data_IF_267971628880
#
_entry.id   IF_267971628880
#
_cell.length_a   1.000
_cell.length_b   1.000
_cell.length_c   1.000
_cell.angle_alpha   90.00
_cell.angle_beta   90.00
_cell.angle_gamma   90.00
#
_symmetry.space_group_name_H-M   'P 1'
#
loop_
_entity.id
_entity.type
_entity.pdbx_description
1 polymer ?
#
# COMPACT_ATOMS: atom_id res chain seq x y z
N UNK A 1 33.63 36.29 5.14
CA UNK A 1 33.63 35.54 6.00
C UNK A 1 32.62 36.36 7.24
N UNK A 2 31.92 35.97 7.38
CA UNK A 2 30.49 36.46 8.43
C UNK A 2 30.67 36.22 9.92
N UNK A 3 30.74 37.88 10.33
CA UNK A 3 31.07 37.68 11.98
C UNK A 3 30.10 36.41 12.73
N UNK A 4 30.78 36.03 13.39
CA UNK A 4 30.10 35.20 14.76
C UNK A 4 28.65 35.89 15.40
N UNK A 5 29.08 36.99 15.29
CA UNK A 5 27.66 37.30 16.07
C UNK A 5 26.40 37.49 15.28
N UNK A 6 26.48 37.94 13.90
CA UNK A 6 25.37 38.14 12.66
C UNK A 6 24.81 36.63 12.45
N UNK A 7 25.29 35.86 12.81
CA UNK A 7 24.55 34.56 12.70
C UNK A 7 24.07 33.71 13.74
N UNK A 8 24.75 34.37 15.13
CA UNK A 8 23.82 34.03 16.38
C UNK A 8 22.61 35.23 15.98
N UNK A 9 22.45 35.64 15.88
CA UNK A 9 21.36 37.09 15.65
C UNK A 9 20.50 36.92 14.51
N UNK A 10 21.35 36.30 13.56
CA UNK A 10 20.18 35.81 12.68
C UNK A 10 19.30 34.24 13.15
N UNK A 11 20.09 33.30 14.11
CA UNK A 11 19.67 32.54 14.21
C UNK A 11 18.27 32.91 15.49
N UNK A 12 18.50 33.74 16.38
CA UNK A 12 17.63 33.72 17.37
C UNK A 12 16.24 34.96 16.91
N UNK A 13 16.68 35.45 15.64
CA UNK A 13 15.65 35.86 14.81
C UNK A 13 14.65 34.85 14.37
N UNK A 14 15.19 33.34 13.95
CA UNK A 14 14.59 32.20 13.04
C UNK A 14 13.66 31.76 14.17
N UNK A 15 14.37 31.36 15.39
CA UNK A 15 13.71 30.72 16.57
C UNK A 15 12.70 31.67 16.98
N UNK A 16 12.63 32.44 17.36
CA UNK A 16 11.41 33.78 17.68
C UNK A 16 10.42 33.96 16.93
N UNK A 17 10.83 33.79 15.03
CA UNK A 17 9.86 33.52 14.66
C UNK A 17 8.67 31.96 14.19
N UNK A 18 9.42 31.04 14.44
CA UNK A 18 8.97 29.63 14.55
C UNK A 18 8.20 29.56 15.85
N UNK A 19 8.71 29.64 17.48
CA UNK A 19 7.53 30.32 18.55
C UNK A 19 6.80 31.00 18.29
N UNK A 20 6.70 32.41 17.19
CA UNK A 20 5.49 32.71 17.21
C UNK A 20 3.89 32.05 16.24
N UNK A 21 4.74 31.77 14.71
CA UNK A 21 4.07 31.06 14.23
C UNK A 21 3.34 29.42 14.93
N UNK A 22 3.66 29.09 15.59
CA UNK A 22 3.07 28.04 16.83
C UNK A 22 2.33 28.45 18.00
N UNK A 23 2.12 29.55 18.51
CA UNK A 23 1.51 30.07 18.99
C UNK A 23 0.22 30.49 18.28
N UNK A 24 0.11 31.27 17.20
CA UNK A 24 -0.68 31.77 16.44
C UNK A 24 -1.07 30.14 15.64
N UNK A 25 -0.71 29.29 15.30
CA UNK A 25 -1.16 28.14 15.11
C UNK A 25 -2.13 27.50 15.58
N UNK A 26 -1.55 27.18 17.38
CA UNK A 26 -2.26 27.07 18.13
C UNK A 26 -3.99 27.63 18.66
N UNK A 27 -3.42 29.19 18.31
CA UNK A 27 -4.67 30.19 18.44
C UNK A 27 -6.00 29.67 16.95
N UNK A 28 -5.78 29.44 16.38
CA UNK A 28 -6.65 29.10 15.13
C UNK A 28 -6.94 28.03 15.10
N UNK A 29 -6.11 27.10 15.62
CA UNK A 29 -6.66 25.52 16.04
C UNK A 29 -7.65 25.60 16.91
N UNK A 30 -7.76 26.13 17.76
CA UNK A 30 -8.86 26.50 18.92
C UNK A 30 -10.00 27.39 18.26
N UNK A 31 -10.17 28.33 17.61
CA UNK A 31 -10.68 28.88 16.77
C UNK A 31 -11.97 27.83 15.82
N UNK A 32 -10.72 27.17 15.08
CA UNK A 32 -11.37 26.11 13.94
C UNK A 32 -12.12 25.27 15.02
N UNK A 33 -11.61 24.43 16.19
CA UNK A 33 -12.32 23.04 17.04
C UNK A 33 -13.66 24.21 17.40
N UNK A 34 -13.95 25.51 18.36
CA UNK A 34 -15.11 26.18 18.13
C UNK A 34 -15.74 26.40 17.67
N UNK A 35 -15.76 26.40 16.39
CA UNK A 35 -16.79 26.96 14.87
C UNK A 35 -17.23 25.59 14.72
N UNK A 36 -16.18 24.24 14.66
CA UNK A 36 -16.69 23.17 14.23
C UNK A 36 -17.91 22.48 15.70
N UNK A 37 -17.71 22.75 16.88
CA UNK A 37 -18.44 22.43 17.60
C UNK A 37 -19.67 23.11 17.90
N UNK A 38 -19.70 24.44 17.55
CA UNK A 38 -20.95 25.42 17.23
C UNK A 38 -21.59 24.59 16.11
N UNK A 39 -21.46 24.24 14.75
CA UNK A 39 -21.97 23.90 14.14
C UNK A 39 -22.30 22.04 13.89
N UNK A 40 -21.80 21.56 14.93
CA UNK A 40 -21.98 20.26 15.03
C UNK A 40 -23.40 20.52 16.37
N UNK A 41 -23.74 21.52 16.98
CA UNK A 41 -24.59 21.84 18.09
C UNK A 41 -25.98 22.26 17.14
N UNK A 42 -25.60 23.30 16.62
CA UNK A 42 -26.53 23.48 15.24
C UNK A 42 -27.41 22.39 14.23
N UNK A 43 -26.40 21.25 14.05
CA UNK A 43 -26.81 20.32 12.65
C UNK A 43 -27.48 19.53 14.04
N UNK A 44 -27.36 19.42 15.28
CA UNK A 44 -28.20 18.53 16.28
C UNK A 44 -29.37 18.56 16.40
N UNK A 45 -30.02 19.78 16.23
CA UNK A 45 -31.53 20.39 16.05
C UNK A 45 -32.62 20.26 15.30
N UNK A 46 -31.72 19.62 13.73
CA UNK A 46 -32.44 19.80 12.64
C UNK A 46 -32.65 17.92 12.86
N UNK A 47 -33.73 17.64 13.26
CA UNK A 47 -34.66 16.53 13.11
C UNK A 47 -34.26 15.98 11.50
N UNK A 48 -34.16 14.81 11.18
CA UNK A 48 -34.47 13.87 10.15
C UNK A 48 -35.73 13.77 9.76
N UNK A 49 -36.54 14.21 8.90
CA UNK A 49 -37.49 14.19 8.42
C UNK A 49 -37.64 14.42 6.90
N UNK A 50 -37.39 13.12 6.27
CA UNK A 50 -38.34 13.26 4.69
C UNK A 50 -37.96 14.09 3.91
N UNK A 51 -37.23 14.02 2.63
CA UNK A 51 -37.34 14.58 1.39
C UNK A 51 -37.24 13.45 0.29
N UNK A 52 -37.58 12.44 -0.24
CA UNK A 52 -37.53 12.02 -1.49
C UNK A 52 -37.78 13.00 -3.05
N UNK A 53 -37.47 12.60 -3.61
CA UNK A 53 -37.84 13.04 -4.96
C UNK A 53 -36.69 13.92 -5.50
N UNK A 54 -36.00 13.00 -6.80
CA UNK A 54 -36.04 13.83 -8.42
C UNK A 54 -35.22 12.86 -9.03
N UNK A 55 -35.71 12.17 -9.41
CA UNK A 55 -36.24 11.61 -11.30
C UNK A 55 -35.48 13.03 -12.42
N UNK A 56 -34.88 12.39 -13.47
CA UNK A 56 -34.98 11.77 -14.41
C UNK A 56 -33.77 12.07 -15.80
N UNK A 57 -33.55 11.63 -17.26
CA UNK A 57 -34.90 10.60 -17.69
C UNK A 57 -34.09 10.05 -18.65
N UNK A 58 -34.49 8.82 -19.10
CA UNK A 58 -34.18 8.46 -20.65
C UNK A 58 -35.73 7.56 -21.24
N UNK A 59 -35.58 8.03 -22.26
CA UNK A 59 -36.57 8.51 -23.39
C UNK A 59 -37.39 6.95 -23.65
N UNK A 60 -38.53 6.76 -24.26
CA UNK A 60 -39.42 5.70 -25.08
C UNK A 60 -38.79 4.65 -25.03
N UNK A 61 -39.59 3.62 -26.02
CA UNK A 61 -40.81 3.56 -26.55
C UNK A 61 -41.74 2.34 -26.06
N UNK A 62 -43.26 2.14 -26.16
CA UNK A 62 -44.07 1.02 -26.41
C UNK A 62 -43.86 -0.10 -26.16
N UNK A 63 -44.77 -1.02 -25.95
CA UNK A 63 -46.02 -0.46 -26.18
C UNK A 63 -46.87 -1.82 -25.44
N UNK A 64 -48.77 -1.74 -25.47
CA UNK A 64 -49.39 -3.08 -25.49
C UNK A 64 -49.62 -3.61 -23.65
N UNK A 65 -51.32 -3.46 -23.27
CA UNK A 65 -51.73 -3.71 -22.22
C UNK A 65 -52.18 -5.35 -22.53
N UNK A 66 -52.24 -5.74 -21.22
CA UNK A 66 -53.45 -6.34 -20.55
C UNK A 66 -53.32 -8.00 -19.26
N UNK A 67 -53.56 -7.26 -18.29
CA UNK A 67 -54.97 -7.89 -17.84
C UNK A 67 -55.05 -9.50 -17.39
N UNK A 68 -54.86 -9.98 -15.80
CA UNK A 68 -55.91 -10.38 -15.37
C UNK A 68 -55.45 -12.08 -15.32
N UNK A 69 -55.22 -12.84 -14.34
CA UNK A 69 -56.38 -13.58 -13.72
C UNK A 69 -55.39 -14.42 -12.75
N UNK A 70 -55.72 -14.88 -11.44
CA UNK A 70 -55.02 -15.89 -10.70
C UNK A 70 -56.45 -17.11 -11.11
N UNK A 71 -55.06 -18.23 -11.07
CA UNK A 71 -56.09 -19.73 -10.71
C UNK A 71 -54.84 -19.98 -10.08
N UNK A 72 -54.91 -20.94 -8.62
CA UNK A 72 -53.91 -21.63 -7.51
C UNK A 72 -54.40 -22.98 -8.16
N UNK A 73 -53.04 -24.13 -8.06
CA UNK A 73 -53.57 -25.41 -8.46
C UNK A 73 -52.24 -26.13 -7.95
N UNK A 74 -51.84 -26.18 -6.67
CA UNK A 74 -51.31 -27.77 -5.96
C UNK A 74 -50.69 -28.40 -6.21
N UNK A 75 -49.17 -29.51 -5.09
CA UNK A 75 -48.04 -29.48 -5.36
C UNK A 75 -47.64 -30.97 -5.75
N UNK A 76 -45.83 -31.45 -6.40
CA UNK A 76 -45.29 -32.01 -6.54
C UNK A 76 -44.08 -32.67 -5.90
N UNK A 77 -44.41 -33.47 -5.32
CA UNK A 77 -43.07 -34.69 -4.27
C UNK A 77 -41.67 -34.34 -4.86
N UNK A 78 -41.01 -33.88 -3.01
CA UNK A 78 -39.49 -34.58 -3.30
C UNK A 78 -39.28 -35.60 -3.89
N UNK A 79 -37.65 -35.72 -3.90
CA UNK A 79 -36.74 -36.78 -3.98
C UNK A 79 -35.64 -35.85 -3.24
N UNK A 80 -34.98 -36.19 -2.06
CA UNK A 80 -34.05 -36.26 -1.20
C UNK A 80 -32.68 -36.64 -1.54
N UNK A 81 -32.01 -36.12 -1.29
CA UNK A 81 -30.63 -36.62 -0.70
C UNK A 81 -28.98 -36.91 -1.47
N UNK A 82 -27.98 -37.10 -1.40
CA UNK A 82 -27.37 -36.42 -0.28
C UNK A 82 -25.88 -35.66 -0.63
N UNK A 83 -25.69 -34.79 1.04
CA UNK A 83 -24.20 -34.46 0.51
C UNK A 83 -23.26 -35.38 0.89
N UNK A 84 -22.34 -35.04 0.85
CA UNK A 84 -20.52 -35.62 0.95
C UNK A 84 -20.27 -36.88 0.08
N UNK A 85 -19.24 -36.64 -1.10
CA UNK A 85 -17.90 -37.40 -0.43
C UNK A 85 -16.88 -37.17 -1.74
N UNK A 86 -15.45 -36.73 -1.13
CA UNK A 86 -14.64 -37.02 -1.84
C UNK A 86 -13.81 -35.98 -2.62
N UNK A 87 -12.53 -35.32 -1.52
CA UNK A 87 -11.32 -34.92 -1.93
C UNK A 87 -10.70 -36.24 -2.30
N UNK A 88 -9.40 -35.83 -3.56
CA UNK A 88 -8.58 -37.04 -4.07
C UNK A 88 -8.86 -36.98 -5.36
N UNK A 89 -8.26 -36.19 -6.19
CA UNK A 89 -7.85 -37.24 -7.62
C UNK A 89 -7.58 -35.29 -8.02
N UNK A 90 -6.13 -34.67 -7.74
CA UNK A 90 -5.48 -33.61 -8.81
C UNK A 90 -4.43 -32.95 -8.64
N UNK A 91 -3.78 -34.22 -7.63
CA UNK A 91 -2.34 -34.11 -7.26
C UNK A 91 -0.94 -34.55 -8.44
N UNK A 92 -1.64 -35.61 -9.46
CA UNK A 92 -0.25 -35.87 -10.72
C UNK A 92 -0.41 -34.80 -11.49
N UNK A 93 -0.91 -33.73 -11.62
CA UNK A 93 -0.08 -32.98 -12.87
C UNK A 93 0.12 -31.32 -12.56
N UNK A 94 0.39 -31.12 -11.35
CA UNK A 94 1.26 -30.00 -10.66
C UNK A 94 2.70 -30.34 -10.60
N UNK A 95 2.96 -31.39 -10.52
CA UNK A 95 4.24 -31.89 -10.20
C UNK A 95 5.51 -32.35 -11.80
N UNK A 96 4.27 -32.58 -12.87
CA UNK A 96 5.42 -32.68 -13.98
C UNK A 96 5.07 -31.15 -14.68
N UNK A 97 4.34 -30.11 -14.33
CA UNK A 97 4.54 -28.76 -14.53
C UNK A 97 5.97 -28.41 -13.99
N UNK A 98 6.02 -28.46 -12.79
CA UNK A 98 7.37 -28.04 -11.89
C UNK A 98 8.64 -28.52 -12.59
N UNK A 99 8.80 -29.78 -12.69
CA UNK A 99 9.60 -30.49 -13.44
C UNK A 99 9.87 -29.84 -14.92
N UNK A 100 9.26 -29.78 -15.52
CA UNK A 100 9.26 -29.18 -17.09
C UNK A 100 9.81 -27.72 -16.61
N UNK A 101 9.31 -26.76 -15.82
CA UNK A 101 9.87 -25.56 -15.80
C UNK A 101 11.37 -25.69 -15.07
N UNK A 102 11.70 -26.48 -14.35
CA UNK A 102 13.06 -26.55 -13.71
C UNK A 102 14.20 -27.20 -14.62
N UNK A 103 13.74 -27.72 -15.73
CA UNK A 103 14.43 -28.08 -16.82
C UNK A 103 14.97 -27.08 -18.11
N UNK A 104 14.02 -26.16 -17.91
CA UNK A 104 14.02 -25.05 -18.83
C UNK A 104 14.65 -23.80 -18.13
N UNK A 105 14.82 -23.56 -17.19
CA UNK A 105 15.54 -22.63 -16.29
C UNK A 105 17.09 -23.47 -16.22
N UNK A 106 17.61 -24.67 -15.50
CA UNK A 106 18.85 -25.08 -16.19
C UNK A 106 19.53 -25.17 -17.22
N UNK A 107 18.59 -25.57 -18.09
CA UNK A 107 19.14 -25.55 -20.06
C UNK A 107 19.76 -24.37 -19.87
N UNK A 108 18.55 -23.08 -19.76
CA UNK A 108 19.22 -21.55 -19.97
C UNK A 108 20.66 -21.42 -19.06
N UNK A 109 20.82 -21.99 -17.63
CA UNK A 109 21.66 -21.75 -16.85
C UNK A 109 23.04 -22.77 -17.36
N UNK A 110 23.32 -23.92 -18.08
CA UNK A 110 24.12 -24.36 -18.84
C UNK A 110 24.75 -23.76 -20.39
N UNK A 111 23.61 -23.38 -20.68
CA UNK A 111 23.94 -22.09 -22.15
C UNK A 111 24.77 -21.53 -21.63
N UNK A 112 24.10 -20.65 -20.46
CA UNK A 112 25.52 -19.41 -20.00
C UNK A 112 26.92 -19.79 -19.56
N UNK A 113 26.82 -21.04 -19.32
CA UNK A 113 28.08 -22.14 -18.50
C UNK A 113 29.07 -22.32 -19.43
N UNK A 114 28.75 -22.49 -20.89
CA UNK A 114 29.76 -23.25 -22.02
C UNK A 114 29.77 -22.25 -23.08
N UNK A 115 30.33 -20.93 -22.61
CA UNK A 115 30.65 -19.98 -23.58
C UNK A 115 32.43 -19.76 -22.75
N UNK A 116 33.25 -20.85 -23.46
CA UNK A 116 34.58 -21.15 -23.00
C UNK A 116 35.10 -21.75 -24.31
N UNK A 117 35.59 -21.23 -25.25
CA UNK A 117 36.68 -21.88 -26.25
C UNK A 117 38.19 -21.12 -26.04
N UNK A 118 39.07 -21.53 -25.49
CA UNK A 118 40.32 -20.88 -25.59
C UNK A 118 40.87 -22.48 -26.76
N UNK A 119 40.59 -22.81 -27.57
CA UNK A 119 41.03 -23.54 -28.88
C UNK A 119 42.79 -22.64 -29.31
N UNK A 120 43.81 -23.54 -28.54
CA UNK A 120 45.03 -23.19 -29.05
C UNK A 120 45.20 -23.70 -30.33
N UNK A 121 45.64 -23.20 -31.21
CA UNK A 121 46.59 -23.24 -32.56
C UNK A 121 47.87 -22.58 -32.51
N UNK A 122 48.92 -23.64 -32.69
CA UNK A 122 50.12 -23.39 -33.08
C UNK A 122 50.25 -22.62 -34.32
N UNK A 123 50.70 -21.07 -34.24
CA UNK A 123 51.20 -20.81 -35.83
C UNK A 123 51.78 -19.55 -35.17
N UNK A 124 53.46 -19.81 -35.65
CA UNK A 124 54.28 -18.79 -36.20
C UNK A 124 54.43 -17.68 -36.64
N UNK A 125 55.13 -16.72 -36.07
CA UNK A 125 55.65 -15.35 -36.47
C UNK A 125 54.74 -13.62 -36.16
N UNK A 126 55.30 -12.64 -36.40
CA UNK A 126 54.88 -11.81 -35.19
C UNK A 126 54.63 -10.64 -36.20
N UNK A 127 53.18 -9.35 -36.08
CA UNK A 127 53.07 -8.84 -36.50
C UNK A 127 53.02 -7.57 -35.30
N UNK A 128 53.54 -6.43 -35.08
CA UNK A 128 53.41 -4.93 -34.47
C UNK A 128 52.05 -4.75 -33.09
N UNK A 129 52.94 -3.82 -32.52
CA UNK A 129 52.12 -3.59 -31.15
C UNK A 129 51.13 -2.86 -31.68
N UNK A 130 49.60 -3.32 -31.38
CA UNK A 130 48.30 -2.93 -31.53
C UNK A 130 48.13 -2.40 -30.16
N UNK A 131 47.98 -1.05 -29.88
CA UNK A 131 47.54 -0.54 -28.00
C UNK A 131 46.08 -1.47 -27.23
N UNK A 132 46.58 -1.69 -26.01
CA UNK A 132 45.20 -2.68 -25.67
C UNK A 132 43.78 -1.94 -25.53
N UNK A 133 42.88 -2.88 -25.43
CA UNK A 133 41.41 -2.20 -25.47
C UNK A 133 41.51 -1.54 -23.81
N UNK A 134 40.83 -0.36 -24.00
CA UNK A 134 40.47 0.23 -22.79
C UNK A 134 39.36 -0.58 -22.03
N UNK A 135 39.44 -0.79 -20.52
CA UNK A 135 38.62 -1.15 -19.80
C UNK A 135 37.55 -0.74 -19.65
N UNK A 136 36.02 -1.05 -20.09
CA UNK A 136 34.85 -1.16 -19.96
C UNK A 136 34.25 -0.62 -18.62
N UNK A 137 34.15 0.83 -18.67
CA UNK A 137 34.15 1.42 -16.96
C UNK A 137 32.81 0.82 -16.70
N UNK A 138 32.84 0.80 -15.19
CA UNK A 138 31.10 0.60 -14.65
C UNK A 138 30.32 1.49 -14.54
N UNK A 139 29.07 1.07 -15.73
CA UNK A 139 27.82 1.97 -15.86
C UNK A 139 27.29 2.83 -14.89
N UNK A 140 27.15 4.23 -14.85
CA UNK A 140 27.51 5.40 -14.19
C UNK A 140 26.12 5.08 -13.17
N UNK A 141 25.98 5.38 -12.07
CA UNK A 141 24.63 5.25 -10.82
C UNK A 141 23.28 6.00 -11.69
N UNK A 142 23.43 6.68 -13.13
CA UNK A 142 22.58 7.70 -13.26
C UNK A 142 21.24 6.39 -13.95
N UNK A 143 22.04 5.72 -14.82
CA UNK A 143 21.10 4.36 -15.38
C UNK A 143 20.53 3.67 -14.44
N UNK A 144 20.65 3.32 -13.09
CA UNK A 144 20.21 2.78 -12.16
C UNK A 144 18.91 3.35 -11.41
N UNK A 145 19.29 5.19 -11.54
CA UNK A 145 18.14 5.86 -10.97
C UNK A 145 17.17 6.39 -11.87
N UNK A 146 17.51 5.95 -13.28
CA UNK A 146 16.37 6.46 -14.41
C UNK A 146 15.52 4.88 -14.35
N UNK A 147 15.99 3.46 -13.56
CA UNK A 147 15.25 2.42 -13.97
C UNK A 147 14.38 2.48 -12.81
N UNK A 148 14.79 2.85 -11.60
CA UNK A 148 14.09 3.08 -10.40
C UNK A 148 13.05 3.67 -10.51
N UNK A 149 13.27 5.11 -11.04
CA UNK A 149 11.95 5.65 -11.08
C UNK A 149 11.16 5.58 -12.40
N UNK A 150 11.29 4.59 -13.55
CA UNK A 150 10.60 4.03 -14.11
C UNK A 150 9.76 2.84 -14.11
N UNK A 151 10.16 1.96 -12.82
CA UNK A 151 9.42 1.19 -12.66
C UNK A 151 8.95 1.71 -10.88
N UNK A 152 9.22 2.38 -10.68
CA UNK A 152 8.56 3.24 -9.72
C UNK A 152 6.72 3.85 -10.13
N UNK A 153 7.38 5.02 -11.11
CA UNK A 153 5.91 5.52 -12.01
C UNK A 153 5.19 4.48 -12.34
N UNK A 154 5.56 3.11 -13.22
CA UNK A 154 4.93 2.26 -13.76
C UNK A 154 3.87 1.50 -12.37
N UNK A 155 4.80 1.24 -10.94
CA UNK A 155 4.07 0.61 -10.47
C UNK A 155 2.92 1.09 -9.95
N UNK A 156 3.45 2.82 -9.44
CA UNK A 156 1.45 3.81 -9.03
C UNK A 156 0.71 3.58 -9.79
N UNK A 157 1.31 3.24 -11.70
CA UNK A 157 -0.36 3.44 -12.19
C UNK A 157 -1.02 2.31 -12.73
N UNK A 158 0.09 1.29 -12.40
CA UNK A 158 -0.76 -0.21 -12.10
C UNK A 158 -1.73 -0.38 -10.85
N UNK A 159 -1.13 0.23 -9.43
CA UNK A 159 -2.07 0.20 -8.62
C UNK A 159 -2.72 1.36 -8.54
N UNK A 160 -3.40 2.20 -9.57
CA UNK A 160 -4.42 3.10 -9.76
C UNK A 160 -4.34 4.06 -8.93
N UNK A 161 -2.39 4.45 -8.55
CA UNK A 161 -2.53 5.82 -7.43
C UNK A 161 -2.64 7.23 -8.80
N UNK A 162 -3.63 7.95 -8.30
CA UNK A 162 -3.80 9.51 -9.26
C UNK A 162 -1.87 10.32 -8.83
N UNK A 163 -1.66 10.55 -10.25
CA UNK A 163 -0.55 11.22 -9.99
C UNK A 163 -0.53 12.16 -11.06
N UNK A 164 -0.31 13.50 -10.65
CA UNK A 164 -0.56 15.00 -11.68
C UNK A 164 0.51 15.00 -12.42
N UNK A 165 1.54 14.72 -11.89
CA UNK A 165 2.86 14.62 -13.18
C UNK A 165 3.79 13.52 -12.28
N UNK A 166 4.54 13.22 -13.20
CA UNK A 166 5.66 12.42 -12.80
C UNK A 166 6.68 12.87 -11.62
N UNK A 167 7.08 14.01 -12.11
CA UNK A 167 7.95 14.26 -11.16
C UNK A 167 7.24 14.69 -9.73
N UNK A 168 6.05 15.19 -9.82
CA UNK A 168 5.24 15.39 -7.99
C UNK A 168 5.48 14.11 -7.51
N UNK A 169 5.34 12.30 -7.99
CA UNK A 169 5.09 11.56 -7.98
C UNK A 169 6.92 11.17 -7.41
N UNK A 170 7.55 11.13 -8.07
CA UNK A 170 9.02 11.43 -7.56
C UNK A 170 9.36 11.84 -6.41
N UNK A 171 9.13 13.12 -6.70
CA UNK A 171 9.10 14.08 -5.47
C UNK A 171 8.96 13.82 -4.25
N UNK A 172 7.55 13.25 -4.27
CA UNK A 172 6.82 12.46 -2.70
C UNK A 172 7.57 11.22 -1.79
N UNK A 173 8.49 10.17 -3.15
CA UNK A 173 8.50 9.38 -3.04
C UNK A 173 10.44 9.51 -2.49
N UNK A 174 10.86 10.71 -3.00
CA UNK A 174 12.31 11.01 -2.06
C UNK A 174 12.26 11.55 -0.80
N UNK A 175 10.69 12.15 -0.64
CA UNK A 175 11.05 12.88 0.77
C UNK A 175 9.88 11.57 1.67
N UNK A 176 9.56 10.44 1.04
CA UNK A 176 9.42 9.49 2.02
C UNK A 176 10.71 8.64 2.82
N UNK A 177 11.91 8.49 1.75
CA UNK A 177 12.71 8.32 2.51
C UNK A 177 13.92 9.07 3.33
N UNK A 178 13.64 10.37 3.13
CA UNK A 178 14.28 11.52 3.95
C UNK A 178 13.52 11.46 5.27
N UNK A 179 12.00 11.43 5.24
CA UNK A 179 11.59 10.99 6.13
C UNK A 179 12.08 9.76 7.00
N UNK A 180 12.27 8.73 6.09
CA UNK A 180 12.75 7.21 6.97
C UNK A 180 13.73 7.76 7.74
N UNK A 181 14.72 7.93 6.90
CA UNK A 181 16.04 8.21 7.41
C UNK A 181 16.31 9.23 8.63
N UNK A 182 15.04 9.51 9.06
CA UNK A 182 14.94 10.62 10.48
C UNK A 182 14.31 9.59 11.57
N UNK A 183 13.19 9.23 11.22
CA UNK A 183 12.24 8.28 11.71
C UNK A 183 12.24 7.17 11.06
N UNK A 184 12.65 5.90 11.62
CA UNK A 184 12.16 4.79 10.60
C UNK A 184 11.06 4.21 11.20
N UNK A 185 9.85 4.44 10.80
CA UNK A 185 8.63 4.32 11.09
C UNK A 185 7.61 4.51 9.46
N UNK A 186 7.44 3.11 9.52
CA UNK A 186 6.44 3.05 8.30
C UNK A 186 4.93 3.66 8.18
N UNK A 187 4.15 3.41 9.52
CA UNK A 187 2.79 4.19 9.56
C UNK A 187 3.18 5.67 9.59
N UNK A 188 4.05 6.17 10.15
CA UNK A 188 3.99 7.58 10.57
C UNK A 188 4.77 8.34 9.22
N UNK A 189 5.10 6.97 8.16
CA UNK A 189 5.57 7.37 6.91
C UNK A 189 4.49 7.92 6.23
N UNK A 190 3.74 7.39 5.82
CA UNK A 190 2.10 6.48 5.38
C UNK A 190 1.78 8.12 5.62
N UNK A 191 1.38 8.18 6.82
CA UNK A 191 0.43 9.49 7.43
C UNK A 191 1.02 10.78 6.82
N UNK A 192 2.49 10.75 7.15
CA UNK A 192 3.30 11.84 6.18
C UNK A 192 2.79 12.33 5.02
N UNK A 193 2.56 11.12 4.34
CA UNK A 193 2.92 11.38 2.51
C UNK A 193 0.70 11.25 2.81
N UNK A 194 0.06 11.05 3.13
CA UNK A 194 -1.22 11.34 3.50
C UNK A 194 -1.56 12.65 3.65
N UNK A 195 -0.61 13.47 4.39
CA UNK A 195 -0.84 14.93 4.74
C UNK A 195 -0.32 16.08 4.20
N UNK A 196 0.86 15.17 3.27
CA UNK A 196 1.58 16.09 2.42
C UNK A 196 1.17 15.88 1.04
N UNK A 197 -0.01 14.96 0.39
CA UNK A 197 0.25 14.91 -0.85
C UNK A 197 -1.66 14.67 -1.17
N UNK A 198 -1.94 14.42 -2.33
CA UNK A 198 -3.38 14.26 -2.46
C UNK A 198 -3.88 13.07 -2.38
N UNK A 199 -3.15 11.95 -1.99
CA UNK A 199 -3.37 10.51 -1.84
C UNK A 199 -4.20 10.24 -0.43
N UNK A 200 -5.23 9.49 -0.78
CA UNK A 200 -5.73 9.20 0.45
C UNK A 200 -5.03 7.97 1.08
N UNK A 201 -5.60 6.93 2.06
CA UNK A 201 -4.57 6.55 3.14
C UNK A 201 -3.97 4.82 2.56
N UNK A 202 -4.92 4.75 1.59
CA UNK A 202 -4.58 3.38 0.98
C UNK A 202 -3.31 3.79 -0.19
N UNK A 203 -3.49 4.55 -0.97
CA UNK A 203 -2.36 5.44 -2.04
C UNK A 203 -1.30 5.57 -1.37
N UNK A 204 -1.59 6.57 -0.30
CA UNK A 204 -0.47 6.49 0.75
C UNK A 204 0.58 5.38 1.07
N UNK A 205 -0.11 4.37 1.33
CA UNK A 205 0.47 3.47 1.95
C UNK A 205 1.01 2.91 0.37
N UNK A 206 0.58 2.54 -0.66
CA UNK A 206 1.04 2.34 -1.87
C UNK A 206 2.35 3.17 -2.10
N UNK A 207 2.33 4.40 -2.12
CA UNK A 207 3.36 5.54 -2.26
C UNK A 207 4.34 5.12 -1.55
N UNK A 208 4.37 4.86 -0.24
CA UNK A 208 5.19 5.13 0.71
C UNK A 208 5.98 3.52 0.47
N UNK A 209 5.48 2.51 0.51
CA UNK A 209 6.31 0.94 -0.21
C UNK A 209 6.60 1.06 -1.41
N UNK A 210 6.11 1.56 -2.34
CA UNK A 210 6.94 1.65 -3.48
C UNK A 210 8.33 2.75 -3.52
N UNK A 211 8.02 3.91 -2.62
CA UNK A 211 9.21 5.10 -2.40
C UNK A 211 10.18 3.88 -1.51
N UNK A 212 9.86 3.44 -0.68
CA UNK A 212 11.24 2.49 0.38
C UNK A 212 11.98 1.32 -1.28
N UNK A 213 11.20 0.97 -1.66
CA UNK A 213 11.46 0.16 -2.48
C UNK A 213 12.82 0.46 -3.76
N UNK A 214 12.03 1.72 -4.19
CA UNK A 214 12.87 2.33 -5.42
C UNK A 214 14.00 3.44 -5.00
N UNK A 215 13.68 4.02 -3.82
CA UNK A 215 14.65 5.69 -3.46
C UNK A 215 15.58 4.96 -2.18
N UNK A 216 15.04 3.55 -1.01
CA UNK A 216 15.71 3.99 0.73
C UNK A 216 16.35 2.59 0.41
N UNK A 217 17.47 2.56 -0.02
CA UNK A 217 18.43 1.14 0.17
C UNK A 217 18.47 1.02 1.13
N UNK A 218 18.93 2.18 2.15
CA UNK A 218 19.36 2.22 3.51
C UNK A 218 17.89 1.41 4.53
N UNK A 219 16.58 1.32 3.89
CA UNK A 219 15.18 1.13 4.57
C UNK A 219 15.31 -0.70 4.15
N UNK A 220 15.77 -0.84 3.20
CA UNK A 220 15.73 -2.58 3.00
C UNK A 220 16.50 -3.38 3.94
N UNK A 221 15.83 -4.18 4.75
CA UNK A 221 16.39 -5.40 4.99
C UNK A 221 17.96 -5.57 4.77
N UNK A 222 18.70 -5.53 5.09
CA UNK A 222 20.31 -5.76 4.97
C UNK A 222 20.16 -7.27 4.83
N UNK A 223 19.75 -8.35 4.95
CA UNK A 223 19.72 -9.57 5.00
C UNK A 223 18.43 -10.34 4.89
N UNK A 224 17.58 -11.41 4.46
CA UNK A 224 16.72 -12.00 4.32
C UNK A 224 16.26 -12.92 5.83
N UNK A 225 17.62 -13.22 6.87
CA UNK A 225 17.74 -13.45 8.25
C UNK A 225 16.63 -12.39 8.82
N UNK A 226 16.77 -11.00 8.26
CA UNK A 226 15.98 -10.27 9.13
C UNK A 226 14.82 -9.91 9.25
N UNK A 227 13.96 -10.54 8.29
CA UNK A 227 12.85 -10.80 7.50
C UNK A 227 11.96 -11.80 8.11
N UNK A 228 12.77 -12.76 8.67
CA UNK A 228 11.83 -14.02 9.03
C UNK A 228 11.24 -14.19 10.38
N UNK A 229 12.44 -13.02 11.47
CA UNK A 229 11.47 -12.93 12.90
C UNK A 229 10.48 -11.55 12.94
N UNK A 230 11.11 -10.94 11.83
CA UNK A 230 9.74 -9.80 11.80
C UNK A 230 8.69 -10.21 11.33
N UNK A 231 8.07 -11.55 10.81
CA UNK A 231 7.25 -11.69 9.58
C UNK A 231 6.38 -13.07 10.73
N UNK A 232 7.90 -13.24 11.62
CA UNK A 232 6.51 -14.25 13.01
C UNK A 232 6.22 -13.50 14.24
N UNK A 233 6.60 -12.39 14.11
CA UNK A 233 6.08 -11.60 15.15
C UNK A 233 4.63 -10.95 14.91
N UNK A 234 5.05 -10.26 13.50
CA UNK A 234 3.67 -9.55 13.05
C UNK A 234 2.16 -11.09 12.80
N UNK A 235 2.59 -12.41 12.59
CA UNK A 235 1.81 -13.23 12.78
C UNK A 235 1.64 -13.51 14.53
N UNK A 236 2.36 -13.25 15.51
CA UNK A 236 1.95 -13.40 17.16
C UNK A 236 1.26 -11.96 17.28
N UNK A 237 1.60 -10.70 16.71
CA UNK A 237 0.68 -9.84 17.26
C UNK A 237 -0.86 -9.72 16.78
N UNK A 238 -1.15 -10.34 15.28
CA UNK A 238 -2.14 -10.78 14.71
C UNK A 238 -3.25 -11.62 15.87
N UNK A 239 -2.59 -12.61 15.97
CA UNK A 239 -3.15 -13.66 16.80
C UNK A 239 -3.73 -13.05 18.36
N UNK A 240 -2.84 -12.14 19.10
CA UNK A 240 -2.68 -11.38 20.26
C UNK A 240 -4.34 -10.61 20.17
N UNK A 241 -4.20 -9.68 18.88
CA UNK A 241 -5.32 -8.83 18.85
C UNK A 241 -6.35 -9.46 18.72
N UNK A 242 -6.40 -11.34 18.21
CA UNK A 242 -7.54 -11.93 17.49
C UNK A 242 -8.05 -12.45 18.98
N UNK A 243 -7.03 -12.51 19.97
CA UNK A 243 -7.75 -13.29 21.16
C UNK A 243 -8.21 -11.86 21.84
N UNK A 244 -7.61 -10.58 21.95
CA UNK A 244 -8.28 -9.69 22.82
C UNK A 244 -9.65 -8.88 21.99
N UNK A 245 -10.26 -9.11 20.27
CA UNK A 245 -11.03 -9.11 19.84
C UNK A 245 -12.24 -10.07 20.17
N UNK A 246 -11.53 -11.41 20.78
CA UNK A 246 -12.78 -12.84 21.83
C UNK A 246 -13.12 -12.37 22.52
N UNK A 247 -12.08 -11.63 23.38
CA UNK A 247 -12.49 -11.66 24.43
C UNK A 247 -13.05 -10.51 24.96
N UNK A 248 -12.93 -9.00 24.32
CA UNK A 248 -14.07 -8.22 24.17
C UNK A 248 -15.99 -8.53 23.84
N UNK A 249 -15.62 -9.25 23.06
CA UNK A 249 -16.59 -9.98 22.70
C UNK A 249 -17.86 -10.86 23.76
N UNK A 250 -16.81 -11.33 24.61
CA UNK A 250 -16.90 -11.92 26.15
C UNK A 250 -17.38 -11.39 26.72
N UNK A 251 -16.66 -10.09 27.26
CA UNK A 251 -17.31 -8.82 27.79
C UNK A 251 -18.55 -8.50 26.96
N UNK A 252 -18.71 -8.08 26.24
CA UNK A 252 -19.96 -7.43 25.81
C UNK A 252 -20.91 -8.22 25.87
N UNK A 253 -21.07 -10.22 25.85
CA UNK A 253 -21.89 -10.86 25.96
C UNK A 253 -22.31 -10.40 27.83
N UNK A 254 -21.15 -10.65 28.51
CA UNK A 254 -21.52 -10.76 29.79
C UNK A 254 -22.13 -9.45 30.60
N UNK A 255 -21.91 -8.09 29.90
CA UNK A 255 -22.51 -7.12 30.25
C UNK A 255 -23.87 -6.76 29.66
N UNK A 256 -24.03 -7.40 28.23
CA UNK A 256 -25.99 -7.71 28.02
C UNK A 256 -26.48 -8.49 28.97
N UNK A 257 -25.85 -9.80 29.37
CA UNK A 257 -26.73 -10.60 30.56
C UNK A 257 -26.68 -9.86 31.57
N UNK A 258 -25.58 -8.77 32.35
CA UNK A 258 -25.95 -8.25 33.34
C UNK A 258 -26.75 -7.22 33.40
N UNK A 259 -26.92 -6.36 32.47
CA UNK A 259 -28.55 -5.49 31.69
C UNK A 259 -29.57 -6.14 32.02
N UNK A 260 -29.71 -7.47 31.61
CA UNK A 260 -30.85 -8.06 31.60
C UNK A 260 -31.48 -8.48 32.92
N UNK A 261 -30.57 -8.89 34.07
CA UNK A 261 -30.54 -9.07 35.42
C UNK A 261 -31.20 -8.10 36.16
N UNK A 262 -31.33 -6.81 35.63
CA UNK A 262 -31.67 -5.53 36.67
C UNK A 262 -32.83 -5.44 36.08
N UNK A 263 -33.65 -5.89 37.25
CA UNK A 263 -35.44 -5.33 36.81
C UNK A 263 -35.33 -3.72 36.98
N UNK A 264 -36.20 -3.18 36.66
CA UNK A 264 -36.05 -1.87 36.28
C UNK A 264 -36.69 -1.56 37.52
N UNK A 265 -36.10 -0.53 38.64
CA UNK A 265 -36.89 -0.26 39.44
C UNK A 265 -37.69 0.83 38.86
N UNK A 266 -39.24 1.19 39.54
CA UNK A 266 -40.45 1.48 39.12
C UNK A 266 -40.11 3.15 39.92
#
# INVERSE_FOLDING_TARGET
>A
MRDRETIDAELRRIASGRRSVRERGGESSRELDELLDELLAHTSGSSLTHAANACEPEVRAAGTLSRGAKTGGKPRRRHGVPRQLGLVAALPLSLVAVAAAGLVMLGAHNRDSSARPAEIPPSVAPPKPVAPPKPVAPQAPASRIAVADAAFIAALKHEGVPMPSQEYAMTQGHAVCDFLANRPNFADAVDFVQRSSIWDANQSAQVTAGSIVAYCPQSQPATPAAIEPAYQNALSDLQAIEGQLQGIQGDLQNIRGDLQGIPGQP
#
